data_IF_190602889864
#
_entry.id   IF_190602889864
#
_cell.length_a   1.000
_cell.length_b   1.000
_cell.length_c   1.000
_cell.angle_alpha   90.00
_cell.angle_beta   90.00
_cell.angle_gamma   90.00
#
_symmetry.space_group_name_H-M   'P 1'
#
loop_
_entity.id
_entity.type
_entity.pdbx_description
1 polymer ?
#
# COMPACT_ATOMS: atom_id res chain seq x y z
N UNK A 1 28.49 -7.93 14.28
CA UNK A 1 27.40 -8.46 14.92
C UNK A 1 26.22 -8.53 13.60
N UNK A 2 26.23 -9.70 12.64
CA UNK A 2 25.51 -9.62 11.69
C UNK A 2 24.45 -9.96 12.91
N UNK A 3 23.40 -9.04 12.54
CA UNK A 3 21.67 -9.82 12.83
C UNK A 3 21.19 -10.45 11.51
N UNK A 4 20.25 -11.77 11.86
CA UNK A 4 20.25 -12.28 10.50
C UNK A 4 19.00 -11.56 10.71
N UNK A 5 18.73 -11.07 8.89
CA UNK A 5 18.18 -9.85 8.31
C UNK A 5 17.13 -11.27 8.20
N UNK A 6 15.97 -10.83 7.98
CA UNK A 6 14.48 -11.52 7.70
C UNK A 6 14.59 -11.86 6.43
N UNK A 7 15.14 -13.10 5.54
CA UNK A 7 15.60 -12.88 4.16
C UNK A 7 14.26 -13.84 3.74
N UNK A 8 13.21 -12.72 2.97
CA UNK A 8 12.36 -13.23 2.52
C UNK A 8 12.76 -14.62 0.97
N UNK A 9 12.57 -15.62 1.02
CA UNK A 9 12.41 -16.73 -0.10
C UNK A 9 11.62 -15.79 -1.37
N UNK A 10 12.17 -16.06 -2.57
CA UNK A 10 11.35 -16.11 -3.93
C UNK A 10 10.08 -16.39 -3.52
N UNK A 11 9.27 -17.01 -3.27
CA UNK A 11 8.26 -17.63 -3.45
C UNK A 11 7.33 -16.74 -2.37
N UNK A 12 7.94 -16.45 -1.19
CA UNK A 12 7.24 -15.75 -0.17
C UNK A 12 6.95 -14.07 -0.63
N UNK A 13 8.09 -13.32 -1.38
CA UNK A 13 7.98 -12.32 -2.34
C UNK A 13 6.83 -12.46 -3.71
N UNK A 14 6.73 -13.37 -4.09
CA UNK A 14 5.82 -13.20 -4.99
C UNK A 14 4.42 -13.74 -3.87
N UNK A 15 4.24 -14.01 -2.96
CA UNK A 15 3.03 -14.21 -3.01
C UNK A 15 2.76 -13.09 -1.95
N UNK A 16 3.39 -11.80 -1.53
CA UNK A 16 2.95 -10.77 -1.42
C UNK A 16 2.84 -10.27 -2.47
N UNK A 17 3.28 -9.99 -3.66
CA UNK A 17 3.05 -9.03 -4.53
C UNK A 17 1.57 -9.25 -5.22
N UNK A 18 1.33 -11.05 -5.29
CA UNK A 18 -0.18 -10.88 -5.77
C UNK A 18 -1.21 -10.79 -4.79
N UNK A 19 -0.73 -10.95 -3.55
CA UNK A 19 -1.46 -10.52 -2.19
C UNK A 19 -1.50 -9.22 -2.66
N UNK A 20 -0.86 -8.30 -2.61
CA UNK A 20 -1.08 -6.93 -2.40
C UNK A 20 -1.68 -5.95 -3.77
N UNK A 21 -1.30 -6.75 -5.05
CA UNK A 21 -1.78 -6.88 -6.29
C UNK A 21 -3.52 -6.43 -5.95
N UNK A 22 -4.07 -8.14 -5.62
CA UNK A 22 -5.52 -8.53 -5.37
C UNK A 22 -6.08 -7.60 -4.44
N UNK A 23 -5.51 -7.70 -3.24
CA UNK A 23 -6.70 -6.20 -2.22
C UNK A 23 -6.35 -4.96 -2.32
N UNK A 24 -5.46 -4.24 -3.20
CA UNK A 24 -5.58 -2.54 -3.17
C UNK A 24 -5.69 -2.64 -4.72
N UNK A 25 -5.79 -3.31 -5.44
CA UNK A 25 -6.14 -2.93 -7.29
C UNK A 25 -7.39 -3.46 -7.44
N UNK A 26 -8.15 -4.93 -6.97
CA UNK A 26 -8.75 -5.67 -7.69
C UNK A 26 -10.05 -5.44 -6.51
N UNK A 27 -9.58 -5.78 -5.16
CA UNK A 27 -10.67 -5.80 -4.17
C UNK A 27 -11.25 -4.11 -3.60
N UNK A 28 -10.39 -3.12 -3.87
CA UNK A 28 -10.43 -2.01 -3.39
C UNK A 28 -12.02 -1.28 -3.49
N UNK A 29 -12.35 -1.25 -2.28
CA UNK A 29 -13.95 -0.87 -1.95
C UNK A 29 -14.42 0.11 -2.36
N UNK A 30 -14.19 0.71 -3.18
CA UNK A 30 -14.77 1.63 -3.95
C UNK A 30 -15.67 1.53 -5.34
N UNK A 31 -16.89 0.30 -5.28
CA UNK A 31 -18.37 0.03 -5.79
C UNK A 31 -18.72 -1.04 -5.44
N UNK A 32 -20.24 -0.76 -5.75
CA UNK A 32 -21.74 -1.54 -5.48
C UNK A 32 -21.33 -3.27 -5.24
N UNK A 33 -22.06 -3.99 -4.25
CA UNK A 33 -22.11 -5.19 -3.18
C UNK A 33 -22.29 -6.07 -4.47
N UNK A 34 -22.73 -6.14 -5.95
CA UNK A 34 -23.28 -6.43 -6.99
C UNK A 34 -21.93 -6.89 -7.66
N UNK A 35 -20.65 -6.13 -7.61
CA UNK A 35 -19.44 -6.09 -8.65
C UNK A 35 -18.74 -6.62 -7.80
N UNK A 36 -18.37 -6.84 -6.44
CA UNK A 36 -17.60 -7.76 -5.31
C UNK A 36 -17.21 -9.45 -5.90
N UNK A 37 -18.35 -10.15 -6.51
CA UNK A 37 -18.25 -11.52 -7.01
C UNK A 37 -17.56 -11.45 -7.60
N UNK A 38 -17.33 -10.47 -8.94
CA UNK A 38 -16.87 -10.55 -10.32
C UNK A 38 -15.64 -10.11 -10.00
N UNK A 39 -15.35 -9.32 -8.82
CA UNK A 39 -14.07 -8.91 -8.62
C UNK A 39 -12.95 -10.47 -7.76
N UNK A 40 -13.98 -10.89 -7.03
CA UNK A 40 -13.80 -12.77 -6.32
C UNK A 40 -12.80 -13.30 -7.59
N UNK A 41 -13.99 -13.34 -8.72
CA UNK A 41 -13.85 -14.57 -9.37
C UNK A 41 -12.41 -13.80 -10.35
N UNK A 42 -12.57 -12.18 -10.63
CA UNK A 42 -11.01 -12.14 -11.37
C UNK A 42 -9.63 -12.03 -10.50
N UNK A 43 -9.58 -12.28 -9.20
CA UNK A 43 -8.66 -12.15 -8.61
C UNK A 43 -8.62 -13.47 -8.66
N UNK A 44 -9.40 -14.41 -8.41
CA UNK A 44 -9.13 -15.90 -8.58
C UNK A 44 -8.32 -16.30 -9.81
N UNK A 45 -8.63 -15.59 -10.79
CA UNK A 45 -8.02 -15.80 -12.62
C UNK A 45 -6.83 -15.59 -12.94
N UNK A 46 -6.13 -14.78 -11.76
CA UNK A 46 -4.88 -14.06 -11.56
C UNK A 46 -4.02 -15.09 -10.85
N UNK A 47 -4.58 -15.82 -9.63
CA UNK A 47 -4.19 -17.08 -9.50
C UNK A 47 -3.92 -18.08 -9.93
N UNK A 48 -4.75 -18.05 -10.56
CA UNK A 48 -4.52 -19.79 -11.68
C UNK A 48 -3.35 -19.41 -12.33
N UNK A 49 -3.52 -18.36 -13.09
CA UNK A 49 -3.32 -17.96 -14.17
C UNK A 49 -1.36 -18.06 -14.14
N UNK A 50 -1.09 -17.23 -12.74
CA UNK A 50 0.15 -16.93 -12.40
C UNK A 50 1.11 -18.06 -11.82
N UNK A 51 -0.17 -19.16 -11.24
CA UNK A 51 -0.04 -20.90 -10.35
C UNK A 51 -0.30 -21.40 -11.33
N UNK A 52 -0.44 -21.16 -12.95
CA UNK A 52 -0.70 -22.17 -13.91
C UNK A 52 0.79 -22.39 -14.71
N UNK A 53 1.80 -21.08 -14.63
CA UNK A 53 3.08 -20.86 -15.12
C UNK A 53 3.89 -21.95 -13.73
N UNK A 54 3.15 -21.94 -12.69
CA UNK A 54 4.62 -23.34 -11.46
C UNK A 54 4.12 -24.73 -11.42
N UNK A 55 3.41 -24.94 -12.59
CA UNK A 55 3.04 -26.51 -12.74
C UNK A 55 4.08 -26.96 -13.39
N UNK A 56 5.00 -26.24 -13.73
CA UNK A 56 6.10 -27.07 -14.93
C UNK A 56 7.08 -27.74 -14.03
N UNK A 57 7.43 -27.25 -12.61
CA UNK A 57 8.27 -27.59 -11.85
C UNK A 57 7.83 -27.83 -10.55
N UNK A 58 6.94 -27.65 -10.17
CA UNK A 58 6.36 -28.22 -8.75
C UNK A 58 5.79 -29.90 -8.62
N UNK A 59 5.92 -29.92 -7.55
CA UNK A 59 4.52 -31.19 -6.95
C UNK A 59 3.42 -30.62 -6.43
N UNK A 60 2.31 -30.99 -7.56
CA UNK A 60 0.71 -30.90 -7.16
C UNK A 60 0.48 -30.23 -5.71
N UNK A 61 1.07 -31.02 -4.60
CA UNK A 61 0.66 -30.56 -3.19
C UNK A 61 1.30 -28.90 -2.69
N UNK A 62 2.43 -28.29 -3.63
CA UNK A 62 2.61 -27.62 -3.25
C UNK A 62 2.00 -26.36 -3.50
N UNK A 63 1.39 -26.49 -4.66
CA UNK A 63 0.82 -25.66 -5.75
C UNK A 63 -0.45 -25.98 -5.28
N UNK A 64 -1.62 -27.14 -4.52
CA UNK A 64 -2.66 -27.01 -3.85
C UNK A 64 -2.85 -26.26 -2.90
N UNK A 65 -1.60 -26.11 -2.03
CA UNK A 65 -1.22 -25.27 -0.47
C UNK A 65 -1.23 -24.26 -1.01
N UNK A 66 -0.82 -23.77 -1.83
CA UNK A 66 -0.28 -22.53 -2.31
C UNK A 66 -1.91 -21.75 -2.78
N UNK A 67 -2.84 -22.17 -3.22
CA UNK A 67 -4.14 -21.89 -3.77
C UNK A 67 -5.12 -21.96 -2.74
N UNK A 68 -5.30 -22.87 -2.00
CA UNK A 68 -5.82 -22.71 -0.79
C UNK A 68 -5.40 -21.53 0.45
N UNK A 69 -4.50 -21.51 0.57
CA UNK A 69 -3.67 -20.31 1.67
C UNK A 69 -4.33 -18.62 1.15
N UNK A 70 -3.89 -18.91 -0.39
CA UNK A 70 -4.53 -17.61 -1.12
C UNK A 70 -6.36 -17.29 -0.93
N UNK A 71 -6.90 -18.75 -1.14
CA UNK A 71 -8.28 -17.96 -1.10
C UNK A 71 -8.72 -18.14 0.39
N UNK A 72 -7.66 -18.51 1.29
CA UNK A 72 -8.27 -18.53 2.87
C UNK A 72 -7.65 -16.93 3.22
N UNK A 73 -6.70 -16.84 2.68
CA UNK A 73 -6.64 -15.16 2.75
C UNK A 73 -7.58 -13.59 2.69
N UNK A 74 -8.14 -14.37 0.98
CA UNK A 74 -9.04 -13.19 0.61
C UNK A 74 -10.49 -13.26 1.31
N UNK A 75 -10.88 -14.67 1.80
CA UNK A 75 -11.73 -14.69 2.40
C UNK A 75 -11.95 -14.12 3.48
N UNK A 76 -10.63 -14.23 4.37
CA UNK A 76 -10.54 -13.60 5.62
C UNK A 76 -10.73 -11.98 5.59
N UNK A 77 -9.64 -11.23 4.65
CA UNK A 77 -10.03 -9.85 4.24
C UNK A 77 -11.26 -9.42 3.87
N UNK A 78 -12.03 -10.21 2.99
CA UNK A 78 -13.15 -9.85 2.67
C UNK A 78 -14.12 -10.22 3.65
N UNK A 79 -14.28 -11.26 4.84
CA UNK A 79 -15.15 -11.01 6.10
C UNK A 79 -14.97 -9.65 7.12
N UNK A 80 -13.29 -9.79 7.30
CA UNK A 80 -13.26 -8.54 7.99
C UNK A 80 -13.66 -7.07 7.40
N UNK A 81 -13.25 -7.15 6.15
CA UNK A 81 -13.78 -5.62 5.36
C UNK A 81 -15.29 -5.43 5.04
N UNK A 82 -16.18 -6.66 5.10
CA UNK A 82 -17.46 -6.66 5.58
C UNK A 82 -17.98 -6.16 6.67
N UNK A 83 -17.32 -6.98 7.33
CA UNK A 83 -18.22 -5.89 8.76
C UNK A 83 -18.22 -4.60 8.96
N UNK A 84 -16.85 -3.84 8.35
CA UNK A 84 -16.82 -2.15 8.53
C UNK A 84 -18.16 -1.89 7.72
N UNK A 85 -18.50 -2.58 6.72
CA UNK A 85 -19.78 -1.65 5.95
C UNK A 85 -20.79 -1.50 6.75
N UNK A 86 -20.93 -2.49 6.93
CA UNK A 86 -22.69 -2.88 8.58
C UNK A 86 -22.31 -1.71 9.09
N UNK A 87 -21.33 -1.88 9.52
CA UNK A 87 -21.05 -0.61 11.00
C UNK A 87 -21.30 0.51 10.63
N UNK A 88 -20.89 1.06 9.20
CA UNK A 88 -20.80 2.64 8.43
C UNK A 88 -21.97 3.18 8.99
N UNK A 89 -22.94 2.48 8.59
CA UNK A 89 -24.47 2.93 8.76
C UNK A 89 -24.68 3.76 10.18
N UNK A 90 -24.04 3.38 11.31
CA UNK A 90 -24.01 4.04 12.27
C UNK A 90 -22.79 4.56 12.70
N UNK A 91 -22.90 6.47 12.66
CA UNK A 91 -22.31 7.35 13.79
C UNK A 91 -21.13 6.86 13.67
N UNK A 92 -20.18 7.43 13.41
CA UNK A 92 -18.62 7.94 13.68
C UNK A 92 -18.89 9.02 14.86
N UNK A 93 -18.63 8.09 16.19
CA UNK A 93 -18.55 8.39 17.42
C UNK A 93 -16.85 8.56 17.54
N UNK A 94 -16.03 9.84 17.95
CA UNK A 94 -15.12 10.27 17.64
C UNK A 94 -13.66 9.27 18.43
N UNK A 95 -14.13 8.20 19.33
CA UNK A 95 -13.26 7.19 19.36
C UNK A 95 -12.86 6.06 18.54
N UNK A 96 -13.09 6.14 17.41
CA UNK A 96 -13.58 4.81 16.50
C UNK A 96 -12.04 4.80 15.65
N UNK A 97 -11.50 5.75 15.39
CA UNK A 97 -10.55 6.10 14.44
C UNK A 97 -9.31 5.40 14.44
N UNK A 98 -8.70 4.57 16.03
CA UNK A 98 -7.43 4.07 16.22
C UNK A 98 -7.96 2.71 16.36
N UNK A 99 -9.17 2.58 16.21
CA UNK A 99 -9.68 0.84 16.60
C UNK A 99 -9.89 0.76 14.66
N UNK A 100 -10.33 1.18 14.05
CA UNK A 100 -10.21 1.04 12.30
C UNK A 100 -8.81 1.01 11.84
N UNK A 101 -7.99 2.05 12.36
CA UNK A 101 -6.69 1.72 11.96
C UNK A 101 -5.60 0.53 12.43
N UNK A 102 -5.98 0.24 13.98
CA UNK A 102 -5.21 -0.93 14.28
C UNK A 102 -5.89 -2.58 14.33
N UNK A 103 -7.44 -2.28 13.46
CA UNK A 103 -7.45 -3.63 12.85
C UNK A 103 -7.24 -3.56 11.13
N UNK A 104 -7.33 -2.74 10.89
CA UNK A 104 -6.69 -2.85 9.49
C UNK A 104 -5.10 -3.00 9.09
N UNK A 105 -4.26 -2.59 9.79
CA UNK A 105 -2.62 -3.10 10.38
C UNK A 105 -2.75 -4.04 10.63
N UNK A 106 -3.04 -4.24 11.56
CA UNK A 106 -3.56 -6.00 12.50
C UNK A 106 -3.21 -6.57 11.63
N UNK A 107 -4.92 -6.87 10.87
CA UNK A 107 -5.22 -7.72 9.94
C UNK A 107 -3.82 -7.91 8.36
N UNK A 108 -3.70 -7.21 7.99
CA UNK A 108 -2.81 -7.06 7.20
C UNK A 108 -1.32 -7.72 7.82
N UNK A 109 -0.98 -7.40 8.95
CA UNK A 109 0.30 -7.74 9.53
C UNK A 109 -0.03 -9.71 9.77
N UNK A 110 -1.42 -9.77 10.71
CA UNK A 110 -1.55 -11.31 10.86
C UNK A 110 -1.77 -12.25 9.67
N UNK A 111 -2.33 -11.23 8.08
CA UNK A 111 -2.17 -11.93 6.85
C UNK A 111 -0.96 -12.48 6.62
N UNK A 112 0.17 -10.82 6.59
CA UNK A 112 1.93 -11.53 6.33
C UNK A 112 2.01 -12.00 7.57
N UNK A 113 2.35 -12.46 8.66
CA UNK A 113 2.97 -13.50 9.07
C UNK A 113 2.22 -14.64 8.60
N UNK A 114 0.71 -14.91 8.41
CA UNK A 114 0.63 -16.26 7.82
C UNK A 114 0.96 -17.20 6.88
N UNK A 115 1.10 -16.14 5.72
CA UNK A 115 1.92 -16.11 4.43
C UNK A 115 3.46 -16.58 4.67
N UNK A 116 4.39 -16.01 5.65
CA UNK A 116 5.58 -16.01 6.39
C UNK A 116 5.67 -17.69 6.22
N UNK A 117 4.62 -17.79 7.62
CA UNK A 117 5.30 -19.53 8.31
C UNK A 117 4.40 -20.41 7.37
N UNK A 118 3.90 -20.05 6.57
CA UNK A 118 3.06 -21.31 5.23
C UNK A 118 3.94 -21.29 4.29
N UNK A 119 4.87 -20.49 3.96
CA UNK A 119 5.59 -20.16 2.76
C UNK A 119 7.15 -21.01 3.71
N UNK A 120 7.29 -21.53 4.85
CA UNK A 120 8.15 -21.92 5.07
C UNK A 120 7.82 -23.29 5.05
N UNK A 121 7.03 -23.84 5.09
CA UNK A 121 6.29 -24.85 5.19
C UNK A 121 6.67 -26.02 4.04
N UNK A 122 6.51 -25.02 2.71
CA UNK A 122 7.03 -25.58 1.30
C UNK A 122 8.30 -25.32 0.90
N UNK A 123 8.97 -26.81 0.16
CA UNK A 123 10.30 -26.67 -0.02
C UNK A 123 10.57 -25.89 -1.01
N UNK A 124 11.71 -24.67 -0.46
CA UNK A 124 11.95 -23.62 -1.36
C UNK A 124 12.33 -23.86 -2.62
N UNK A 125 11.80 -23.30 -3.34
CA UNK A 125 11.62 -23.59 -5.07
C UNK A 125 12.88 -23.26 -5.45
N UNK A 126 13.00 -24.25 -6.31
CA UNK A 126 14.19 -24.72 -6.84
C UNK A 126 14.33 -23.61 -8.46
N UNK A 127 14.54 -22.63 -8.14
CA UNK A 127 14.57 -21.71 -9.08
C UNK A 127 13.94 -21.28 -10.64
N UNK A 128 12.82 -20.86 -10.72
CA UNK A 128 11.84 -20.83 -11.55
C UNK A 128 12.02 -19.89 -12.98
N UNK A 129 13.30 -19.09 -12.61
CA UNK A 129 13.42 -18.32 -13.43
C UNK A 129 14.65 -18.12 -14.14
N UNK A 130 15.69 -19.02 -14.60
CA UNK A 130 16.97 -18.72 -15.78
C UNK A 130 16.34 -19.09 -16.71
N UNK A 131 14.97 -18.68 -16.89
CA UNK A 131 14.88 -18.77 -18.54
C UNK A 131 14.35 -17.57 -19.45
N UNK A 132 14.26 -17.40 -18.34
CA UNK A 132 12.87 -15.49 -19.03
C UNK A 132 14.68 -14.36 -19.20
N UNK A 133 15.49 -14.10 -17.90
CA UNK A 133 16.46 -13.01 -17.64
C UNK A 133 17.99 -14.03 -17.45
N UNK A 134 18.49 -14.50 -18.42
CA UNK A 134 19.89 -14.54 -18.74
C UNK A 134 20.69 -13.04 -18.05
N UNK A 135 20.43 -12.73 -16.75
CA UNK A 135 21.97 -11.52 -16.60
C UNK A 135 21.11 -10.63 -15.26
N UNK A 136 19.97 -10.76 -14.72
CA UNK A 136 19.64 -9.84 -14.08
C UNK A 136 18.85 -10.94 -12.69
N UNK A 137 19.34 -11.19 -11.17
CA UNK A 137 19.14 -11.59 -10.01
C UNK A 137 17.34 -11.27 -10.28
N UNK A 138 16.92 -12.51 -10.07
CA UNK A 138 15.49 -12.83 -10.23
C UNK A 138 14.79 -12.27 -9.22
N UNK A 139 14.99 -12.70 -7.87
CA UNK A 139 15.31 -11.83 -6.68
C UNK A 139 14.97 -10.20 -6.36
N UNK A 140 16.42 -9.42 -7.07
CA UNK A 140 16.01 -8.24 -7.09
C UNK A 140 14.55 -7.65 -7.64
N UNK A 141 14.47 -8.31 -9.02
CA UNK A 141 13.53 -7.52 -9.55
C UNK A 141 12.33 -8.05 -8.35
N UNK A 142 11.98 -8.92 -8.32
CA UNK A 142 10.81 -9.08 -7.23
C UNK A 142 10.86 -8.15 -6.00
N UNK A 143 11.72 -7.93 -5.36
CA UNK A 143 12.40 -7.08 -3.83
C UNK A 143 11.91 -5.78 -4.24
N UNK A 144 11.95 -5.61 -5.69
CA UNK A 144 11.83 -3.75 -5.90
C UNK A 144 10.67 -3.64 -6.37
N UNK A 145 10.27 -4.64 -7.10
CA UNK A 145 8.54 -5.15 -7.91
C UNK A 145 7.50 -4.95 -6.56
N UNK A 146 7.71 -5.81 -5.67
CA UNK A 146 7.12 -6.05 -3.97
C UNK A 146 7.14 -4.13 -3.66
N UNK A 147 8.47 -3.68 -3.22
CA UNK A 147 8.68 -2.28 -2.69
C UNK A 147 8.03 -1.48 -4.11
N UNK A 148 7.48 -1.41 -5.08
CA UNK A 148 6.90 -0.33 -5.72
C UNK A 148 5.29 -0.74 -5.74
N UNK A 149 4.68 -1.37 -5.51
CA UNK A 149 3.46 -2.18 -4.88
C UNK A 149 2.98 -1.51 -3.54
N UNK A 150 4.13 -1.78 -2.79
CA UNK A 150 3.99 -1.00 -1.44
C UNK A 150 3.27 0.49 -1.02
N UNK A 151 4.40 1.36 -1.74
CA UNK A 151 4.41 2.41 -1.79
C UNK A 151 3.47 2.97 -2.30
N UNK A 152 2.51 2.48 -3.45
CA UNK A 152 1.52 3.37 -4.33
C UNK A 152 0.00 2.80 -3.26
N UNK A 153 -0.57 2.09 -3.23
CA UNK A 153 -2.02 2.33 -3.25
C UNK A 153 -2.28 1.48 -1.72
N UNK A 154 -1.19 0.35 -0.94
CA UNK A 154 -1.08 0.43 0.75
C UNK A 154 -0.83 1.40 1.06
N UNK A 155 0.57 1.75 1.19
CA UNK A 155 0.82 3.36 1.73
C UNK A 155 -0.07 4.71 1.55
N UNK A 156 -0.96 4.17 0.78
CA UNK A 156 -1.67 5.91 1.09
C UNK A 156 -2.82 5.50 1.63
N UNK A 157 -3.28 3.99 1.69
CA UNK A 157 -4.50 3.78 2.09
C UNK A 157 -4.65 3.83 3.49
N UNK A 158 -3.20 3.10 4.21
CA UNK A 158 -3.20 3.23 5.62
C UNK A 158 -2.54 4.27 5.91
N UNK A 159 -2.43 5.43 4.97
CA UNK A 159 -2.01 6.83 5.69
C UNK A 159 -3.34 7.58 5.47
N UNK A 160 -4.41 7.27 4.74
CA UNK A 160 -5.61 7.43 4.94
C UNK A 160 -6.25 7.20 6.20
N UNK A 161 -6.61 5.82 6.27
CA UNK A 161 -6.94 5.52 7.31
C UNK A 161 -6.66 6.04 8.93
N UNK A 162 -5.26 6.23 8.50
CA UNK A 162 -4.10 6.36 10.29
C UNK A 162 -5.02 7.88 10.69
N UNK A 163 -5.03 8.54 9.52
CA UNK A 163 -4.88 10.16 9.92
C UNK A 163 -6.21 10.64 9.81
N UNK A 164 -7.40 9.85 9.38
CA UNK A 164 -8.63 10.52 8.34
C UNK A 164 -9.17 11.57 9.20
N UNK A 165 -9.14 11.75 10.73
CA UNK A 165 -9.27 12.95 11.63
C UNK A 165 -8.77 14.04 11.38
N UNK A 166 -7.82 14.06 11.24
CA UNK A 166 -6.27 15.23 11.03
C UNK A 166 -6.84 15.96 9.44
N UNK A 167 -7.49 15.26 8.31
CA UNK A 167 -7.77 15.49 7.30
C UNK A 167 -8.18 17.04 7.34
N UNK A 168 -7.88 18.24 6.84
CA UNK A 168 -8.84 19.42 6.62
C UNK A 168 -9.82 19.19 5.54
N UNK A 169 -10.74 19.43 5.61
CA UNK A 169 -11.81 18.80 4.87
C UNK A 169 -11.64 20.01 3.45
N UNK A 170 -11.22 20.17 2.16
CA UNK A 170 -10.75 21.18 1.31
C UNK A 170 -12.76 21.11 0.62
N UNK A 171 -13.37 20.68 0.96
CA UNK A 171 -15.12 20.69 0.59
C UNK A 171 -15.82 22.38 1.02
N UNK A 172 -15.23 22.60 2.35
CA UNK A 172 -15.88 23.65 2.56
C UNK A 172 -15.50 24.85 1.95
N UNK A 173 -14.55 24.59 1.38
CA UNK A 173 -13.76 25.55 0.64
C UNK A 173 -14.21 25.66 -1.05
N UNK A 174 -13.96 24.64 -1.48
CA UNK A 174 -14.68 24.14 -3.08
C UNK A 174 -15.51 25.17 -3.76
N UNK A 175 -16.83 24.59 -2.72
CA UNK A 175 -17.90 25.32 -3.66
C UNK A 175 -18.56 26.80 -3.23
N UNK A 176 -17.50 27.61 -2.22
CA UNK A 176 -17.36 28.59 -1.85
C UNK A 176 -16.70 30.08 -2.53
N UNK A 177 -15.69 28.97 -2.96
CA UNK A 177 -14.34 29.76 -4.09
C UNK A 177 -15.06 29.51 -4.81
N UNK A 178 -15.39 28.53 -5.88
CA UNK A 178 -15.74 28.35 -7.43
C UNK A 178 -17.29 29.65 -7.55
N UNK A 179 -17.72 29.66 -6.61
CA UNK A 179 -18.78 30.78 -6.73
C UNK A 179 -18.23 32.09 -6.09
N UNK A 180 -17.41 32.61 -6.44
CA UNK A 180 -16.44 33.58 -5.79
C UNK A 180 -15.59 34.18 -6.96
N UNK A 181 -14.93 32.97 -7.67
CA UNK A 181 -13.91 33.27 -9.02
C UNK A 181 -14.77 33.23 -10.25
N UNK A 182 -15.89 33.03 -9.85
CA UNK A 182 -17.10 33.37 -11.45
C UNK A 182 -17.20 34.80 -11.79
N UNK A 183 -17.22 35.66 -10.01
CA UNK A 183 -17.58 37.01 -9.66
C UNK A 183 -16.65 38.07 -9.86
N UNK A 184 -15.09 37.31 -9.95
CA UNK A 184 -14.12 38.23 -9.29
C UNK A 184 -12.50 38.42 -11.01
N UNK A 185 -13.21 37.32 -11.61
CA UNK A 185 -11.86 36.93 -12.74
C UNK A 185 -10.36 36.59 -11.68
N UNK A 186 -10.31 35.85 -10.98
CA UNK A 186 -8.97 35.38 -10.41
C UNK A 186 -9.26 34.17 -10.83
N UNK A 187 -8.20 33.47 -11.10
CA UNK A 187 -8.21 31.74 -11.48
C UNK A 187 -7.29 31.36 -10.19
N UNK A 188 -7.64 31.34 -8.95
CA UNK A 188 -7.47 30.13 -7.62
C UNK A 188 -7.27 28.94 -8.43
N UNK A 189 -5.76 28.38 -7.91
CA UNK A 189 -5.74 26.86 -8.47
C UNK A 189 -6.38 26.12 -7.85
N UNK A 190 -7.55 25.50 -7.90
CA UNK A 190 -8.10 24.62 -6.77
C UNK A 190 -7.38 23.27 -7.19
N UNK A 191 -6.79 22.69 -6.05
CA UNK A 191 -6.43 21.46 -5.61
C UNK A 191 -6.96 20.47 -6.59
N UNK A 192 -6.39 19.57 -7.76
CA UNK A 192 -6.58 18.56 -8.44
C UNK A 192 -6.83 17.41 -7.39
N UNK A 193 -8.20 16.79 -7.17
CA UNK A 193 -8.58 15.74 -6.80
C UNK A 193 -7.00 14.51 -6.91
N UNK A 194 -6.74 13.91 -5.81
CA UNK A 194 -6.06 12.58 -5.87
C UNK A 194 -4.65 13.28 -5.69
N UNK A 195 -3.92 14.83 -6.27
CA UNK A 195 -2.66 15.09 -6.39
C UNK A 195 -1.54 14.95 -5.13
N UNK A 196 -2.02 15.33 -4.03
CA UNK A 196 -1.81 14.73 -2.72
C UNK A 196 -1.02 12.90 -2.32
N UNK A 197 -2.11 12.35 -3.46
CA UNK A 197 -1.99 10.60 -3.12
C UNK A 197 -0.70 10.49 -4.16
N UNK A 198 -0.62 11.53 -5.38
CA UNK A 198 0.47 10.96 -6.17
C UNK A 198 1.58 11.51 -5.71
N UNK A 199 1.70 12.90 -5.13
CA UNK A 199 3.00 13.46 -4.76
C UNK A 199 3.65 12.30 -3.69
N UNK A 200 2.56 12.08 -2.94
CA UNK A 200 3.12 11.03 -1.67
C UNK A 200 3.69 9.73 -2.28
N UNK A 201 3.19 9.04 -3.61
CA UNK A 201 3.71 8.19 -4.06
C UNK A 201 4.93 8.37 -4.22
N UNK A 202 5.18 9.21 -5.39
CA UNK A 202 6.46 9.43 -5.91
C UNK A 202 7.77 10.20 -4.85
N UNK A 203 7.04 10.49 -3.84
CA UNK A 203 8.38 10.70 -2.90
C UNK A 203 8.44 9.83 -2.15
N UNK A 204 8.02 8.54 -1.85
CA UNK A 204 8.22 7.56 -1.61
C UNK A 204 9.65 6.59 -2.52
N UNK A 205 9.05 6.71 -3.82
CA UNK A 205 9.58 5.79 -4.76
C UNK A 205 11.13 6.65 -5.03
N UNK A 206 11.46 8.14 -4.84
CA UNK A 206 12.23 8.67 -5.16
C UNK A 206 13.49 8.42 -3.78
N UNK A 207 12.17 8.43 -2.95
CA UNK A 207 13.20 7.96 -1.21
C UNK A 207 14.00 6.47 -1.36
N UNK A 208 12.78 5.82 -1.59
CA UNK A 208 13.53 4.26 -1.97
C UNK A 208 15.16 4.43 -2.49
N UNK A 209 14.49 4.90 -3.92
CA UNK A 209 15.80 4.34 -4.93
C UNK A 209 17.04 5.36 -4.11
N UNK A 210 17.12 6.69 -3.39
CA UNK A 210 17.89 7.43 -2.73
C UNK A 210 18.45 6.37 -1.51
N UNK A 211 17.26 5.50 -0.81
CA UNK A 211 18.68 4.96 0.29
C UNK A 211 18.91 3.97 -0.50
N UNK A 212 18.59 3.07 -1.58
CA UNK A 212 19.30 2.03 -2.19
C UNK A 212 20.49 2.11 -2.58
N UNK A 213 20.60 4.06 -3.32
CA UNK A 213 21.76 4.69 -3.33
C UNK A 213 22.74 5.10 -2.50
N UNK A 214 22.43 5.19 -0.85
CA UNK A 214 23.33 5.16 0.10
C UNK A 214 22.88 6.59 0.53
N UNK A 215 21.99 7.56 -0.43
CA UNK A 215 22.15 9.13 -0.46
C UNK A 215 21.07 9.25 0.90
N UNK A 216 21.58 9.48 1.63
CA UNK A 216 20.38 9.64 2.79
C UNK A 216 19.99 11.25 2.80
N UNK A 217 21.10 11.95 2.52
CA UNK A 217 21.12 13.36 2.80
C UNK A 217 20.50 14.27 2.04
N UNK A 218 19.79 13.30 0.50
CA UNK A 218 19.35 13.74 -0.46
C UNK A 218 17.79 13.87 -0.13
N UNK A 219 17.41 12.68 0.44
CA UNK A 219 16.08 12.41 1.04
C UNK A 219 15.60 13.76 2.32
N UNK A 220 16.84 14.11 3.00
CA UNK A 220 16.11 15.23 3.76
C UNK A 220 16.01 16.38 3.02
N UNK A 221 16.92 16.90 1.53
CA UNK A 221 16.53 17.63 0.77
C UNK A 221 14.90 17.85 0.15
N UNK A 222 14.64 16.41 -0.25
CA UNK A 222 13.34 16.77 -0.91
C UNK A 222 12.08 16.82 0.12
N UNK A 223 12.39 16.46 1.59
CA UNK A 223 10.94 17.16 2.59
C UNK A 223 11.45 18.25 2.95
N UNK A 224 12.50 18.55 3.09
CA UNK A 224 13.44 20.26 2.98
C UNK A 224 12.15 21.14 1.85
N UNK A 225 12.76 20.84 0.45
CA UNK A 225 12.22 21.62 -0.71
C UNK A 225 10.19 21.02 -0.38
N UNK A 226 9.59 19.88 -0.32
CA UNK A 226 8.26 19.99 -0.30
C UNK A 226 7.56 20.41 1.44
N UNK A 227 8.56 20.89 2.25
CA UNK A 227 8.30 22.16 3.05
C UNK A 227 8.12 23.43 2.58
N UNK A 228 9.45 23.74 2.21
CA UNK A 228 9.66 25.40 1.71
C UNK A 228 8.30 25.61 0.28
N UNK A 229 7.95 24.43 0.05
CA UNK A 229 6.64 24.81 -1.46
C UNK A 229 5.14 25.04 -0.74
N UNK A 230 5.55 24.56 0.39
CA UNK A 230 3.98 24.91 1.56
C UNK A 230 4.22 25.40 2.45
N UNK A 231 5.50 26.01 2.31
CA UNK A 231 5.78 26.93 4.31
C UNK A 231 4.53 28.14 4.43
N UNK A 232 3.83 28.99 3.32
CA UNK A 232 2.98 29.74 3.85
C UNK A 232 1.45 29.12 4.35
N UNK A 233 0.94 27.88 3.92
CA UNK A 233 -0.34 27.25 3.88
C UNK A 233 0.01 26.82 5.46
N UNK A 234 1.74 25.95 5.93
CA UNK A 234 2.07 25.44 7.15
C UNK A 234 2.44 26.38 8.30
N UNK A 235 2.58 27.55 8.40
CA UNK A 235 2.38 28.67 9.08
C UNK A 235 1.40 29.40 9.04
N UNK A 236 0.03 29.35 8.15
CA UNK A 236 -0.82 30.29 8.38
C UNK A 236 -2.05 29.07 9.20
N UNK A 237 -2.08 27.78 8.79
CA UNK A 237 -3.20 27.07 8.61
C UNK A 237 -2.41 26.09 9.80
N UNK A 238 -2.96 25.98 11.31
CA UNK A 238 -2.10 24.62 12.05
C UNK A 238 -2.79 23.31 11.82
N UNK A 239 -3.67 23.15 11.61
CA UNK A 239 -4.65 21.96 11.17
C UNK A 239 -4.03 21.37 10.04
N UNK A 240 -3.71 22.02 9.08
CA UNK A 240 -3.03 21.67 7.74
C UNK A 240 -1.32 21.18 8.09
N UNK A 241 -1.22 22.01 8.61
CA UNK A 241 0.64 21.53 9.50
C UNK A 241 0.71 20.40 10.00
N UNK A 242 -0.48 20.22 11.15
CA UNK A 242 -0.17 18.64 11.80
C UNK A 242 -0.59 17.33 10.74
N UNK A 243 -1.70 17.75 10.14
CA UNK A 243 -1.79 16.81 8.71
C UNK A 243 -0.40 16.53 8.12
N UNK A 244 -0.17 17.36 7.52
CA UNK A 244 1.26 17.59 6.32
C UNK A 244 2.23 16.87 7.47
N UNK A 245 2.80 17.60 8.58
CA UNK A 245 3.79 16.58 9.40
C UNK A 245 3.53 15.12 9.42
N UNK A 246 2.51 14.96 10.79
CA UNK A 246 1.92 13.96 10.36
C UNK A 246 2.28 12.62 9.20
N UNK A 247 2.01 12.72 7.95
CA UNK A 247 1.79 12.34 6.51
C UNK A 247 3.22 12.29 6.21
N UNK A 248 4.42 13.38 6.54
CA UNK A 248 5.44 13.21 5.87
C UNK A 248 6.12 12.19 6.65
N UNK A 249 6.22 12.40 8.01
CA UNK A 249 6.86 11.07 9.27
C UNK A 249 6.16 9.82 8.87
N UNK A 250 4.96 9.77 8.46
CA UNK A 250 4.53 8.46 8.16
C UNK A 250 4.79 7.75 7.15
N UNK A 251 5.63 8.97 5.96
CA UNK A 251 5.70 8.30 4.51
C UNK A 251 7.00 8.07 5.09
N UNK A 252 7.99 8.70 5.39
CA UNK A 252 9.63 8.10 5.82
C UNK A 252 9.31 6.71 6.34
N UNK A 253 8.72 6.69 7.66
CA UNK A 253 8.85 5.78 8.50
C UNK A 253 8.70 4.36 7.96
N UNK A 254 7.40 4.78 6.74
CA UNK A 254 6.92 3.08 6.07
C UNK A 254 7.68 2.61 4.89
N UNK A 255 8.65 3.72 4.55
CA UNK A 255 9.60 3.65 3.72
C UNK A 255 10.60 2.93 4.44
N UNK A 256 11.36 3.32 5.09
CA UNK A 256 12.44 2.70 6.44
C UNK A 256 12.08 1.65 6.47
N UNK A 257 10.81 0.84 7.22
CA UNK A 257 10.54 0.01 7.70
C UNK A 257 10.36 -1.72 6.50
N UNK A 258 9.71 -0.91 5.51
CA UNK A 258 9.43 -1.45 4.38
C UNK A 258 10.88 -2.00 3.48
N UNK A 259 11.65 -1.18 3.32
CA UNK A 259 13.18 -0.85 2.62
C UNK A 259 14.01 -2.44 3.61
N UNK A 260 13.75 -1.82 4.72
CA UNK A 260 14.37 -2.84 5.71
C UNK A 260 13.83 -4.22 5.76
N UNK A 261 12.78 -4.75 5.71
CA UNK A 261 11.43 -6.13 5.44
C UNK A 261 11.99 -7.03 4.39
N UNK A 262 12.37 -5.93 2.95
CA UNK A 262 12.73 -6.81 1.94
C UNK A 262 14.01 -6.54 1.22
N UNK A 263 14.96 -6.37 1.83
CA UNK A 263 16.49 -5.96 1.00
C UNK A 263 16.84 -6.41 2.42
#
# INVERSE_FOLDING_TARGET
MSGQMINLSETTLMWFIVHFIVDYYIMHPNKLEKQMLCKFSSSLIIYITLFGCFLKNNSWKEISFLFITSIVSHTLVYYFNRDLNKSNTQKFTDNSIPYTFIRHVGLQVFILLLIVILSQSITPLKSFLPLVFYGVPTRTILQWLLLIILMHSPANTTMKIAFEKFQVPDKKVYWLQSFLDDKTGNHITATIPGAGALIGTMERLITCLLMDLGQYALIGLIFTSKSVARFDRISKDQAFAEYYLLGTLYSVLFVIIAYRIIF
#
